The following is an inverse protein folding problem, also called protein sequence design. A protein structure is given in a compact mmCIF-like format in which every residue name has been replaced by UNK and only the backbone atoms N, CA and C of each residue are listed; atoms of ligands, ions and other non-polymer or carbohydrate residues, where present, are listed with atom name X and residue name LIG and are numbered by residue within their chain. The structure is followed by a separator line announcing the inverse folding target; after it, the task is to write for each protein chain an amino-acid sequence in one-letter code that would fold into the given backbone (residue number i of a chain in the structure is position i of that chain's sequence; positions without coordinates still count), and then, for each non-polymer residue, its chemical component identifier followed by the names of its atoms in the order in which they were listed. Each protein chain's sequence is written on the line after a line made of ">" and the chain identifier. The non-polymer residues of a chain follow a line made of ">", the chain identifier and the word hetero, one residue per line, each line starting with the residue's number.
data_IF_763461088707
#
_entry.id   IF_763461088707
#
_cell.length_a   1.000
_cell.length_b   1.000
_cell.length_c   1.000
_cell.angle_alpha   90.00
_cell.angle_beta   90.00
_cell.angle_gamma   90.00
#
_symmetry.space_group_name_H-M   'P 1'
#
loop_
_entity.id
_entity.type
_entity.pdbx_description
1 polymer ?
#
# COMPACT_ATOMS: atom_id res chain seq x y z
N UNK A 1 7.91 40.38 -9.32
CA UNK A 1 7.61 39.77 -10.69
C UNK A 1 7.48 37.80 -9.86
N UNK A 2 8.16 37.65 -9.34
CA UNK A 2 8.23 36.20 -8.73
C UNK A 2 7.28 35.86 -7.40
N UNK A 3 6.51 36.40 -6.62
CA UNK A 3 5.17 35.90 -6.16
C UNK A 3 4.52 35.54 -6.70
N UNK A 4 3.91 36.21 -7.71
CA UNK A 4 2.34 35.70 -8.49
C UNK A 4 2.88 34.03 -9.57
N UNK A 5 4.17 34.56 -9.88
CA UNK A 5 4.71 33.10 -10.63
C UNK A 5 4.78 31.68 -9.73
N UNK A 6 4.75 32.12 -8.36
CA UNK A 6 5.07 31.06 -7.22
C UNK A 6 3.43 30.76 -7.01
N UNK A 7 2.25 31.57 -7.01
CA UNK A 7 1.18 31.70 -6.34
C UNK A 7 0.79 31.16 -7.78
N UNK A 8 0.67 31.61 -8.95
CA UNK A 8 0.13 30.41 -9.95
C UNK A 8 0.69 29.21 -9.88
N UNK A 9 2.07 28.85 -9.40
CA UNK A 9 2.64 27.62 -9.14
C UNK A 9 1.70 26.63 -8.38
N UNK A 10 1.43 27.67 -7.06
CA UNK A 10 1.01 26.53 -6.13
C UNK A 10 -0.57 26.43 -6.41
N UNK A 11 -1.24 27.40 -7.15
CA UNK A 11 -2.26 27.64 -7.85
C UNK A 11 -2.63 26.29 -8.64
N UNK A 12 -1.71 25.32 -9.50
CA UNK A 12 -1.70 24.34 -10.11
C UNK A 12 -1.73 22.57 -8.85
N UNK A 13 -1.49 22.76 -7.90
CA UNK A 13 -1.59 21.61 -6.88
C UNK A 13 -3.19 21.45 -6.64
N UNK A 14 -3.49 22.65 -6.67
CA UNK A 14 -5.16 22.66 -5.65
C UNK A 14 -6.36 21.41 -6.09
N UNK A 15 -6.18 21.64 -7.75
CA UNK A 15 -7.33 20.53 -8.74
C UNK A 15 -6.95 19.60 -8.37
N UNK A 16 -5.97 18.67 -8.33
CA UNK A 16 -5.44 17.34 -8.09
C UNK A 16 -5.53 16.83 -5.99
N UNK A 17 -5.16 17.99 -5.57
CA UNK A 17 -5.77 18.06 -4.22
C UNK A 17 -7.41 17.86 -3.89
N UNK A 18 -7.71 18.44 -4.46
CA UNK A 18 -9.67 18.76 -4.85
C UNK A 18 -9.87 17.33 -4.79
N UNK A 19 -9.40 16.53 -6.28
CA UNK A 19 -9.70 15.38 -6.41
C UNK A 19 -9.67 14.45 -5.70
N UNK A 20 -8.26 14.28 -4.99
CA UNK A 20 -7.96 13.09 -3.92
C UNK A 20 -9.02 13.39 -2.77
N UNK A 21 -9.11 14.21 -2.24
CA UNK A 21 -10.45 14.61 -1.40
C UNK A 21 -11.95 14.43 -1.41
N UNK A 22 -12.28 14.84 -2.60
CA UNK A 22 -13.17 14.49 -3.21
C UNK A 22 -13.65 12.77 -3.41
N UNK A 23 -12.64 12.51 -3.73
CA UNK A 23 -12.60 10.61 -3.81
C UNK A 23 -12.53 10.14 -2.19
N UNK A 24 -12.28 10.76 -1.63
CA UNK A 24 -11.81 10.49 -0.07
C UNK A 24 -13.34 10.53 0.65
N UNK A 25 -13.29 12.23 0.54
CA UNK A 25 -14.94 12.27 1.20
C UNK A 25 -16.57 11.62 0.54
N UNK A 26 -16.04 11.01 -0.87
CA UNK A 26 -16.91 10.10 -2.06
C UNK A 26 -17.13 8.68 -1.03
N UNK A 27 -15.73 8.18 -1.26
CA UNK A 27 -16.07 6.93 -0.08
C UNK A 27 -16.14 6.72 1.09
N UNK A 28 -15.71 7.55 2.12
CA UNK A 28 -15.48 7.59 3.67
C UNK A 28 -16.65 8.09 4.29
N UNK A 29 -17.28 8.91 3.71
CA UNK A 29 -18.39 10.02 4.01
C UNK A 29 -17.75 11.44 4.25
N UNK A 30 -18.45 12.66 4.90
CA UNK A 30 -18.38 13.68 4.83
C UNK A 30 -18.76 14.35 6.47
N UNK A 31 -18.86 13.24 6.99
CA UNK A 31 -19.42 13.07 8.67
C UNK A 31 -18.44 13.92 9.36
N UNK A 32 -17.14 12.98 9.01
CA UNK A 32 -15.72 14.02 9.83
C UNK A 32 -15.48 15.54 9.30
N UNK A 33 -16.20 16.10 8.51
CA UNK A 33 -16.18 17.54 8.02
C UNK A 33 -17.57 18.26 8.54
N UNK A 34 -18.02 17.71 9.45
CA UNK A 34 -19.78 18.42 9.64
C UNK A 34 -20.76 18.77 8.47
N UNK A 35 -20.97 17.95 7.34
CA UNK A 35 -21.72 17.90 6.41
C UNK A 35 -22.73 16.84 6.50
N UNK A 36 -23.96 16.86 6.98
CA UNK A 36 -24.74 15.43 7.32
C UNK A 36 -25.22 14.90 5.84
N UNK A 37 -24.82 15.49 4.24
CA UNK A 37 -25.82 15.28 3.07
C UNK A 37 -25.40 14.16 2.95
N UNK A 38 -23.98 13.44 3.13
CA UNK A 38 -23.49 12.25 2.35
C UNK A 38 -22.89 11.78 4.02
N UNK A 39 -23.35 10.35 3.67
CA UNK A 39 -22.86 9.32 4.93
C UNK A 39 -21.77 8.32 4.09
N UNK A 40 -21.05 8.47 3.16
CA UNK A 40 -20.03 7.98 2.58
C UNK A 40 -20.72 6.81 1.70
N UNK A 41 -20.02 6.38 0.60
CA UNK A 41 -20.35 4.49 0.15
C UNK A 41 -19.95 3.73 1.14
N UNK A 42 -19.65 3.50 1.96
CA UNK A 42 -19.19 2.72 3.04
C UNK A 42 -20.40 2.59 4.14
N UNK A 43 -21.55 3.29 4.41
CA UNK A 43 -22.89 3.44 5.09
C UNK A 43 -24.06 2.97 4.01
N UNK A 44 -24.34 3.23 2.53
CA UNK A 44 -24.44 2.59 2.08
C UNK A 44 -24.48 1.14 1.18
N UNK A 45 -23.27 0.65 1.20
CA UNK A 45 -22.94 -0.45 1.45
C UNK A 45 -23.41 -1.14 2.14
N UNK A 46 -23.11 -0.90 3.62
CA UNK A 46 -23.78 -1.64 4.81
C UNK A 46 -25.48 -2.05 4.80
N UNK A 47 -25.96 -1.10 3.98
CA UNK A 47 -27.65 -1.34 4.12
C UNK A 47 -28.36 -2.48 3.28
N UNK A 48 -27.42 -3.39 2.42
CA UNK A 48 -27.46 -4.52 1.77
C UNK A 48 -27.00 -5.71 2.73
N UNK A 49 -27.93 -6.53 3.35
CA UNK A 49 -27.14 -7.38 4.40
C UNK A 49 -26.43 -8.81 3.94
N UNK A 50 -26.30 -8.97 2.72
CA UNK A 50 -25.34 -9.58 1.45
C UNK A 50 -24.10 -8.72 1.05
N UNK A 51 -23.86 -7.89 0.97
CA UNK A 51 -22.65 -6.91 0.74
C UNK A 51 -22.21 -6.78 2.05
N UNK A 52 -22.96 -6.57 2.75
CA UNK A 52 -22.21 -6.19 4.76
C UNK A 52 -21.80 -7.08 4.93
N UNK A 53 -22.24 -8.36 4.85
CA UNK A 53 -21.10 -9.53 5.65
C UNK A 53 -20.21 -10.10 4.56
N UNK A 54 -20.16 -10.01 3.52
CA UNK A 54 -19.13 -10.26 2.41
C UNK A 54 -17.97 -9.08 2.32
N UNK A 55 -18.74 -7.54 2.60
CA UNK A 55 -17.63 -6.43 1.92
C UNK A 55 -16.98 -5.80 3.41
N UNK A 56 -17.87 -5.87 4.53
CA UNK A 56 -17.66 -5.47 5.76
C UNK A 56 -16.79 -6.51 6.79
N UNK A 57 -17.49 -7.34 6.70
CA UNK A 57 -17.32 -8.67 7.63
C UNK A 57 -16.12 -9.42 7.23
N UNK A 58 -16.11 -9.83 6.04
CA UNK A 58 -14.91 -10.84 5.34
C UNK A 58 -14.12 -9.45 4.65
N UNK A 59 -14.15 -8.95 3.82
CA UNK A 59 -13.10 -8.00 3.10
C UNK A 59 -12.30 -7.31 4.11
N UNK A 60 -12.99 -6.73 5.46
CA UNK A 60 -12.50 -5.46 6.41
C UNK A 60 -12.62 -4.42 5.19
N UNK A 61 -13.49 -4.25 3.97
CA UNK A 61 -13.60 -3.25 2.80
C UNK A 61 -13.10 -1.76 3.85
N UNK A 62 -12.42 -1.26 4.12
CA UNK A 62 -12.32 0.26 5.03
C UNK A 62 -11.86 0.87 4.08
N UNK A 63 -12.66 1.98 3.71
CA UNK A 63 -12.65 3.56 3.03
C UNK A 63 -11.15 3.44 1.84
N UNK A 64 -10.23 2.69 2.82
CA UNK A 64 -8.76 2.93 2.22
C UNK A 64 -8.82 1.65 0.89
N UNK A 65 -8.86 0.79 0.71
CA UNK A 65 -9.50 -0.13 -0.18
C UNK A 65 -10.29 0.10 -1.23
N UNK A 66 -11.46 0.73 -1.05
CA UNK A 66 -12.86 1.48 -1.42
C UNK A 66 -12.02 2.50 -2.62
N UNK A 67 -11.23 3.19 -1.45
CA UNK A 67 -9.82 4.34 -2.22
C UNK A 67 -9.24 4.28 -3.09
N UNK A 68 -8.41 2.78 -2.91
CA UNK A 68 -7.57 2.23 -4.29
C UNK A 68 -8.34 1.18 -5.38
N UNK A 69 -9.06 1.02 -4.72
CA UNK A 69 -10.15 0.83 -6.04
C UNK A 69 -10.63 1.49 -7.08
N UNK A 70 -11.40 2.81 -6.39
CA UNK A 70 -11.89 3.61 -7.46
C UNK A 70 -10.80 4.09 -7.57
N UNK A 71 -9.29 4.44 -7.60
CA UNK A 71 -8.11 4.97 -7.88
C UNK A 71 -7.49 4.26 -9.11
N UNK A 72 -7.55 3.18 -8.95
CA UNK A 72 -6.66 1.83 -10.06
C UNK A 72 -7.82 1.76 -10.95
N UNK A 73 -9.61 2.26 -10.97
CA UNK A 73 -10.70 2.00 -12.28
C UNK A 73 -10.44 3.11 -12.44
N UNK A 74 -9.90 4.25 -12.30
CA UNK A 74 -10.16 5.83 -12.75
C UNK A 74 -8.62 5.56 -13.73
N UNK A 75 -7.76 5.60 -13.01
CA UNK A 75 -6.69 5.34 -13.86
C UNK A 75 -6.46 4.53 -14.69
N UNK A 76 -7.64 3.18 -14.57
CA UNK A 76 -7.53 2.08 -15.47
C UNK A 76 -8.46 2.39 -16.71
N UNK A 77 -9.47 3.14 -16.83
CA UNK A 77 -10.23 3.46 -17.19
C UNK A 77 -10.41 5.12 -18.34
N UNK A 78 -9.90 5.87 -17.21
CA UNK A 78 -9.78 7.67 -17.83
C UNK A 78 -8.05 7.89 -17.40
N UNK A 79 -7.23 8.72 -18.47
CA UNK A 79 -6.50 9.20 -18.33
C UNK A 79 -6.05 10.38 -17.95
N UNK A 80 -5.34 10.21 -16.52
CA UNK A 80 -5.32 11.48 -15.50
C UNK A 80 -4.98 12.79 -16.34
N UNK A 81 -5.99 13.71 -16.18
CA UNK A 81 -5.44 14.91 -16.98
C UNK A 81 -4.18 15.55 -16.81
N UNK A 82 -3.92 16.45 -17.55
CA UNK A 82 -2.19 16.75 -16.98
C UNK A 82 -2.08 17.88 -16.15
N UNK A 83 -3.20 18.40 -16.12
CA UNK A 83 -3.37 19.82 -14.80
C UNK A 83 -3.80 19.15 -13.05
N UNK A 84 -4.20 17.90 -13.47
CA UNK A 84 -4.44 16.92 -12.18
C UNK A 84 -3.41 16.37 -11.51
N UNK A 85 -2.69 15.96 -12.73
CA UNK A 85 -1.15 15.19 -12.17
C UNK A 85 -0.26 16.02 -11.19
N UNK A 86 -0.37 17.17 -11.29
CA UNK A 86 0.80 18.29 -10.33
C UNK A 86 0.02 17.99 -8.56
N UNK A 87 -0.98 17.76 -8.42
CA UNK A 87 -1.74 17.65 -7.46
C UNK A 87 -2.10 16.21 -6.74
N UNK A 88 -2.14 15.20 -7.97
CA UNK A 88 -2.17 14.19 -6.89
C UNK A 88 -0.27 13.33 -6.77
N UNK A 89 0.59 14.03 -7.12
CA UNK A 89 1.66 13.47 -6.94
C UNK A 89 2.33 13.83 -5.59
N UNK A 90 1.20 14.68 -5.15
CA UNK A 90 1.54 14.81 -4.00
C UNK A 90 1.29 14.10 -2.51
N UNK A 91 0.53 13.02 -2.88
CA UNK A 91 0.18 12.21 -2.09
C UNK A 91 1.53 11.35 -1.64
N UNK A 92 2.41 11.15 -2.42
CA UNK A 92 4.08 10.41 -1.85
C UNK A 92 4.16 11.39 -0.97
N UNK A 93 4.13 13.17 -0.20
CA UNK A 93 4.70 13.75 0.25
C UNK A 93 3.92 13.18 1.60
N UNK A 94 2.24 13.67 1.84
CA UNK A 94 1.68 13.22 2.64
C UNK A 94 1.55 12.05 2.74
N UNK A 95 1.76 10.32 2.13
CA UNK A 95 1.89 9.32 2.81
C UNK A 95 3.39 9.54 3.39
N UNK A 96 4.74 9.98 3.47
CA UNK A 96 6.10 10.55 3.90
C UNK A 96 5.79 10.98 5.01
N UNK A 97 4.35 12.29 5.12
CA UNK A 97 4.74 12.86 6.06
C UNK A 97 3.78 12.03 7.62
N UNK A 98 2.45 11.31 7.05
CA UNK A 98 2.05 10.80 8.10
C UNK A 98 3.14 9.69 8.90
N UNK A 99 4.06 8.73 7.72
CA UNK A 99 4.92 7.47 7.76
C UNK A 99 5.66 8.32 9.23
N UNK A 100 6.18 9.46 9.60
CA UNK A 100 6.85 10.24 10.21
C UNK A 100 6.06 10.51 11.39
N UNK A 101 4.80 11.05 11.27
CA UNK A 101 3.93 11.33 12.53
C UNK A 101 3.90 9.91 13.21
N UNK A 102 3.27 9.00 12.31
CA UNK A 102 2.93 7.60 13.13
C UNK A 102 4.06 7.37 13.98
N UNK A 103 5.32 6.89 13.47
CA UNK A 103 6.53 6.98 14.30
C UNK A 103 6.71 7.87 15.57
N UNK A 104 6.35 9.06 15.81
CA UNK A 104 6.30 9.61 16.65
C UNK A 104 5.38 9.75 17.65
N UNK A 105 4.22 9.04 17.53
CA UNK A 105 3.02 8.67 18.58
C UNK A 105 3.73 7.20 19.74
N UNK A 106 5.09 6.73 18.76
CA UNK A 106 5.42 5.59 19.62
C UNK A 106 6.33 6.12 21.04
N UNK A 107 6.40 5.53 22.04
CA UNK A 107 7.40 6.54 22.69
C UNK A 107 8.43 5.53 22.43
N UNK A 108 9.92 5.61 22.93
CA UNK A 108 11.06 5.03 22.80
C UNK A 108 11.31 3.31 23.32
N UNK A 109 10.43 4.22 24.70
CA UNK A 109 10.49 2.94 25.73
C UNK A 109 9.35 1.95 25.28
N UNK A 110 8.29 1.80 24.93
CA UNK A 110 7.82 1.00 23.77
C UNK A 110 8.13 0.52 22.78
N UNK A 111 8.82 0.86 22.26
CA UNK A 111 9.53 0.85 20.96
C UNK A 111 10.05 -0.19 21.17
N UNK A 112 11.60 -0.06 22.38
CA UNK A 112 12.20 -0.65 22.80
C UNK A 112 11.67 -2.26 23.49
N UNK A 113 10.43 -2.24 24.42
CA UNK A 113 9.96 -3.56 24.77
C UNK A 113 9.69 -4.24 23.38
N UNK A 114 8.40 -3.73 22.90
CA UNK A 114 7.92 -4.36 21.56
C UNK A 114 8.83 -4.76 20.47
N UNK A 115 9.52 -3.82 20.15
CA UNK A 115 10.25 -3.85 18.85
C UNK A 115 11.64 -4.81 19.05
N UNK A 116 11.92 -5.35 20.56
CA UNK A 116 13.07 -6.45 20.47
C UNK A 116 12.07 -7.86 19.92
N UNK A 117 10.92 -8.20 20.11
CA UNK A 117 10.01 -9.62 19.74
C UNK A 117 10.05 -9.22 18.41
N UNK A 118 8.98 -8.08 18.29
CA UNK A 118 8.89 -7.60 16.81
C UNK A 118 9.84 -7.83 15.81
N UNK A 119 11.46 -7.44 16.28
CA UNK A 119 12.54 -7.42 14.89
C UNK A 119 13.02 -8.94 14.87
N UNK A 120 12.68 -9.91 15.63
CA UNK A 120 12.87 -11.26 15.75
C UNK A 120 12.22 -12.02 14.72
N UNK A 121 10.85 -11.46 14.74
CA UNK A 121 9.57 -11.64 13.93
C UNK A 121 9.79 -11.57 13.00
N UNK A 122 10.61 -10.10 12.01
CA UNK A 122 10.49 -9.83 10.86
C UNK A 122 11.81 -10.34 10.14
N UNK A 123 12.57 -10.03 11.25
CA UNK A 123 14.04 -10.90 10.91
C UNK A 123 14.05 -12.72 10.38
N UNK A 124 13.35 -13.55 11.14
CA UNK A 124 12.99 -14.46 10.85
C UNK A 124 11.57 -14.72 9.37
N UNK A 125 11.08 -13.91 9.34
CA UNK A 125 10.21 -14.13 7.94
C UNK A 125 11.00 -13.52 6.61
N UNK A 126 12.03 -12.35 7.09
CA UNK A 126 12.89 -11.70 5.92
C UNK A 126 13.65 -12.91 5.66
N UNK A 127 14.26 -13.58 6.56
CA UNK A 127 15.26 -14.60 5.89
C UNK A 127 14.60 -15.73 5.69
N UNK A 128 13.50 -16.43 6.00
CA UNK A 128 12.93 -17.60 5.66
C UNK A 128 12.49 -17.44 3.95
N UNK A 129 11.52 -16.13 3.85
CA UNK A 129 11.03 -15.78 2.95
C UNK A 129 12.67 -15.33 1.70
N UNK A 130 13.31 -15.19 2.16
CA UNK A 130 14.12 -14.39 0.66
C UNK A 130 15.22 -16.12 0.57
N UNK A 131 15.22 -17.00 1.96
CA UNK A 131 15.62 -18.54 1.55
C UNK A 131 15.14 -19.04 0.47
N UNK A 132 13.64 -19.53 1.02
CA UNK A 132 12.25 -20.22 0.47
C UNK A 132 12.36 -20.02 -1.08
N UNK A 133 12.29 -18.26 -1.46
CA UNK A 133 12.50 -17.79 -2.78
C UNK A 133 13.50 -18.13 -3.74
N UNK A 134 14.77 -17.89 -2.82
CA UNK A 134 16.08 -18.14 -3.69
C UNK A 134 15.96 -20.00 -4.00
N UNK A 135 15.45 -20.84 -3.04
CA UNK A 135 15.53 -22.00 -3.53
C UNK A 135 14.74 -22.36 -4.19
N UNK A 136 13.55 -22.06 -3.76
CA UNK A 136 12.28 -21.86 -5.85
C UNK A 136 12.54 -22.09 -6.69
N UNK A 137 13.62 -20.39 -6.84
CA UNK A 137 13.69 -19.92 -8.20
C UNK A 137 15.07 -20.81 -8.85
N UNK A 138 15.94 -21.02 -7.55
CA UNK A 138 16.85 -22.60 -8.36
C UNK A 138 16.56 -23.56 -8.74
N UNK A 139 15.57 -24.40 -8.12
CA UNK A 139 14.65 -25.09 -8.38
C UNK A 139 13.95 -25.37 -9.69
N UNK A 140 13.35 -24.23 -10.12
CA UNK A 140 12.31 -23.54 -11.17
C UNK A 140 13.84 -23.23 -12.62
N UNK A 141 14.66 -23.31 -11.89
CA UNK A 141 16.11 -23.06 -13.26
C UNK A 141 15.66 -21.83 -13.93
N UNK A 142 15.73 -20.75 -13.09
CA UNK A 142 16.03 -19.02 -12.94
C UNK A 142 17.19 -19.44 -13.04
N UNK A 143 17.53 -17.79 -13.39
CA UNK A 143 18.78 -17.31 -13.62
C UNK A 143 19.36 -16.55 -12.16
N UNK A 144 20.55 -16.84 -11.69
CA UNK A 144 20.97 -16.12 -10.29
C UNK A 144 20.78 -14.93 -9.95
N UNK A 145 20.61 -14.61 -11.32
CA UNK A 145 20.07 -12.62 -11.01
C UNK A 145 18.72 -12.34 -10.37
N UNK A 146 17.82 -13.12 -11.79
CA UNK A 146 16.55 -12.84 -11.45
C UNK A 146 16.05 -13.40 -10.13
N UNK A 147 16.22 -14.58 -9.64
CA UNK A 147 15.90 -15.25 -8.66
C UNK A 147 16.34 -14.45 -7.41
N UNK A 148 17.73 -13.69 -7.56
CA UNK A 148 18.12 -12.60 -6.31
C UNK A 148 17.57 -11.65 -6.33
N UNK A 149 16.79 -10.86 -7.17
CA UNK A 149 16.33 -9.51 -7.53
C UNK A 149 14.68 -9.37 -6.58
N UNK A 150 14.24 -11.05 -7.37
CA UNK A 150 12.93 -11.41 -7.34
C UNK A 150 12.77 -11.97 -5.58
N UNK A 151 13.63 -12.53 -5.37
CA UNK A 151 13.76 -12.93 -3.21
C UNK A 151 13.88 -10.99 -2.87
N UNK A 152 14.49 -10.64 -3.23
CA UNK A 152 14.63 -9.29 -2.49
C UNK A 152 13.25 -8.65 -2.48
N UNK A 153 13.19 -8.45 -3.59
CA UNK A 153 11.41 -8.03 -3.78
C UNK A 153 10.73 -8.73 -2.88
N UNK A 154 10.48 -9.89 -2.75
CA UNK A 154 9.25 -10.58 -2.00
C UNK A 154 9.58 -10.63 -0.72
N UNK A 155 10.86 -10.46 -0.38
CA UNK A 155 11.52 -10.22 1.54
C UNK A 155 10.94 -9.57 2.24
N UNK A 156 11.61 -8.02 1.38
CA UNK A 156 11.56 -6.95 2.28
C UNK A 156 10.32 -5.92 2.18
N UNK A 157 10.83 -5.09 1.05
CA UNK A 157 10.21 -3.86 0.93
C UNK A 157 9.38 -3.89 -1.14
N UNK A 158 9.16 -4.87 -1.16
CA UNK A 158 8.68 -5.07 -2.94
C UNK A 158 10.03 -4.03 -4.08
N UNK A 159 9.32 -3.32 -4.27
CA UNK A 159 9.92 -2.31 -5.54
C UNK A 159 11.21 -1.92 -5.21
N UNK A 160 11.18 -1.43 -3.68
CA UNK A 160 12.49 -0.87 -3.58
C UNK A 160 14.03 -1.60 -3.53
N UNK A 161 13.47 -2.73 -2.97
CA UNK A 161 14.29 -3.82 -2.45
C UNK A 161 14.58 -4.47 -4.30
N UNK A 162 13.61 -4.44 -5.23
CA UNK A 162 14.45 -5.04 -6.26
C UNK A 162 14.98 -4.06 -6.87
N UNK A 163 14.89 -2.51 -7.15
CA UNK A 163 15.63 -1.78 -7.39
C UNK A 163 17.21 -1.69 -6.66
N UNK A 164 17.06 -1.57 -5.30
CA UNK A 164 18.20 -1.14 -4.68
C UNK A 164 19.02 -2.57 -4.83
N UNK A 165 18.72 -3.48 -5.06
CA UNK A 165 19.79 -5.24 -5.35
C UNK A 165 20.05 -5.41 -6.90
N UNK A 166 18.93 -4.65 -7.46
CA UNK A 166 19.58 -4.95 -9.06
C UNK A 166 20.84 -4.92 -9.63
N UNK A 167 21.54 -3.27 -8.84
CA UNK A 167 22.94 -3.77 -9.72
C UNK A 167 24.24 -4.31 -8.97
N UNK A 168 23.33 -4.82 -7.59
CA UNK A 168 24.76 -5.97 -7.12
C UNK A 168 24.82 -7.13 -7.78
N UNK A 169 23.68 -7.60 -7.66
CA UNK A 169 23.30 -8.86 -8.74
C UNK A 169 23.46 -8.98 -10.02
N UNK A 170 24.10 -7.45 -10.52
CA UNK A 170 23.94 -6.93 -11.72
C UNK A 170 22.83 -8.22 -13.10
N UNK A 171 21.77 -7.21 -12.20
CA UNK A 171 20.11 -8.37 -13.16
C UNK A 171 20.25 -7.11 -14.17
N UNK A 172 19.58 -8.40 -15.38
CA UNK A 172 18.88 -7.07 -16.92
C UNK A 172 17.77 -6.20 -16.60
N UNK A 173 17.85 -5.04 -17.22
CA UNK A 173 16.66 -4.17 -17.19
C UNK A 173 14.96 -5.65 -17.40
N UNK A 174 15.63 -6.10 -18.01
CA UNK A 174 14.05 -7.21 -18.30
C UNK A 174 13.67 -7.81 -16.93
N UNK A 175 14.66 -8.48 -16.34
CA UNK A 175 14.81 -9.48 -14.99
C UNK A 175 14.32 -8.40 -14.09
N UNK A 176 15.00 -6.84 -13.26
CA UNK A 176 14.04 -6.00 -12.61
C UNK A 176 12.59 -5.83 -13.13
N UNK A 177 12.33 -5.52 -14.61
CA UNK A 177 11.19 -5.08 -14.67
C UNK A 177 10.05 -6.32 -14.46
N UNK A 178 10.26 -7.83 -14.91
CA UNK A 178 9.51 -8.96 -14.73
C UNK A 178 9.46 -9.00 -13.03
N UNK A 179 10.68 -8.75 -12.17
CA UNK A 179 10.44 -9.11 -10.68
C UNK A 179 9.39 -7.82 -10.16
N UNK A 180 9.72 -6.99 -10.95
CA UNK A 180 8.69 -5.33 -10.10
C UNK A 180 7.21 -6.02 -10.33
N UNK A 181 6.72 -6.51 -12.35
CA UNK A 181 5.37 -6.74 -12.25
C UNK A 181 5.09 -7.92 -11.60
N UNK A 182 6.00 -9.08 -11.54
CA UNK A 182 5.59 -10.03 -10.31
C UNK A 182 5.04 -9.55 -9.20
N UNK A 183 6.08 -8.54 -8.19
CA UNK A 183 6.04 -8.15 -6.64
C UNK A 183 4.26 -7.66 -6.94
N UNK A 184 4.52 -6.32 -7.68
CA UNK A 184 3.40 -5.46 -7.53
C UNK A 184 1.64 -6.48 -7.77
N UNK A 185 1.98 -7.29 -8.86
CA UNK A 185 0.64 -8.39 -8.71
C UNK A 185 0.77 -8.96 -7.37
N UNK A 186 1.44 -9.31 -6.59
CA UNK A 186 1.38 -10.06 -5.62
C UNK A 186 1.15 -9.64 -4.26
N UNK A 187 1.45 -8.13 -4.25
CA UNK A 187 0.93 -6.85 -3.68
C UNK A 187 -0.37 -6.86 -4.13
N UNK A 188 -0.91 -7.02 -4.71
CA UNK A 188 -2.17 -6.74 -4.84
C UNK A 188 -3.32 -7.86 -4.86
N UNK A 189 -2.90 -8.79 -5.08
CA UNK A 189 -3.28 -10.10 -4.99
C UNK A 189 -4.06 -10.05 -3.36
N UNK A 190 -2.39 -9.97 -2.52
CA UNK A 190 -2.43 -9.94 -0.81
C UNK A 190 -3.20 -9.33 -0.35
N UNK A 191 -3.21 -7.49 -0.37
CA UNK A 191 -4.14 -6.46 -0.44
C UNK A 191 -5.49 -6.73 -0.30
N UNK A 192 -6.30 -7.67 -0.91
CA UNK A 192 -7.58 -8.41 -1.03
C UNK A 192 -7.87 -9.72 0.03
N UNK A 193 -6.77 -10.34 -0.53
CA UNK A 193 -6.78 -11.93 0.31
C UNK A 193 -6.55 -11.97 1.36
N UNK A 194 -5.77 -11.09 2.28
CA UNK A 194 -4.60 -11.33 3.95
C UNK A 194 -6.19 -11.18 4.71
N UNK A 195 -6.73 -9.66 4.31
CA UNK A 195 -8.26 -8.90 5.36
C UNK A 195 -9.23 -10.28 5.34
N UNK A 196 -9.42 -11.04 4.41
CA UNK A 196 -10.28 -11.90 4.46
C UNK A 196 -9.89 -13.45 5.00
N UNK A 197 -8.98 -13.47 4.80
CA UNK A 197 -8.03 -14.82 5.43
C UNK A 197 -7.95 -14.02 6.80
N UNK A 198 -7.75 -13.05 7.23
CA UNK A 198 -7.41 -12.34 8.94
C UNK A 198 -8.83 -12.67 9.42
N UNK A 199 -10.19 -12.14 8.86
CA UNK A 199 -11.27 -12.55 9.07
C UNK A 199 -11.69 -13.98 9.43
N UNK A 200 -11.49 -14.55 8.61
CA UNK A 200 -11.73 -16.40 8.61
C UNK A 200 -10.93 -17.00 9.68
N UNK A 201 -9.71 -16.52 10.25
CA UNK A 201 -9.40 -17.18 10.79
C UNK A 201 -9.59 -16.23 12.87
N UNK A 202 -10.64 -15.23 12.49
CA UNK A 202 -10.58 -14.70 13.89
C UNK A 202 -9.53 -13.86 14.38
N UNK A 203 -9.09 -13.28 13.83
CA UNK A 203 -7.43 -12.74 13.97
C UNK A 203 -8.03 -11.55 14.74
N UNK A 204 -7.07 -10.82 16.02
CA UNK A 204 -7.15 -9.87 16.38
C UNK A 204 -6.25 -8.84 15.93
N UNK A 205 -6.97 -7.76 15.96
CA UNK A 205 -6.36 -6.01 15.33
C UNK A 205 -4.83 -6.29 15.65
N UNK A 206 -4.36 -6.74 16.81
CA UNK A 206 -2.32 -6.71 17.08
C UNK A 206 -2.10 -8.06 16.17
N UNK A 207 -2.68 -9.25 15.98
CA UNK A 207 -2.06 -10.01 15.51
C UNK A 207 -2.31 -9.93 14.04
N UNK A 208 -3.20 -9.74 13.57
CA UNK A 208 -3.79 -9.25 12.26
C UNK A 208 -3.08 -8.16 11.48
N UNK A 209 -2.36 -6.95 12.37
CA UNK A 209 -1.61 -5.70 11.73
C UNK A 209 0.08 -6.97 11.97
N UNK A 210 0.17 -7.54 12.79
CA UNK A 210 1.68 -8.00 12.99
C UNK A 210 1.73 -9.21 11.76
N UNK A 211 1.03 -9.76 11.44
CA UNK A 211 0.92 -10.73 10.13
C UNK A 211 0.86 -9.81 8.80
N UNK A 212 0.03 -9.19 8.81
CA UNK A 212 -0.43 -7.84 7.10
C UNK A 212 1.17 -6.82 7.35
N UNK A 213 1.81 -6.70 7.83
CA UNK A 213 2.58 -5.69 8.12
C UNK A 213 4.15 -6.67 7.39
N UNK A 214 3.85 -7.59 8.12
CA UNK A 214 5.39 -8.69 7.25
C UNK A 214 5.14 -9.18 6.32
N UNK A 215 3.65 -9.51 5.80
CA UNK A 215 3.39 -10.22 4.62
C UNK A 215 3.16 -9.28 3.28
N UNK A 216 2.41 -7.82 3.73
CA UNK A 216 2.07 -7.27 2.62
C UNK A 216 3.33 -6.77 2.11
N UNK A 217 3.56 -6.69 0.43
CA UNK A 217 4.73 -6.23 -0.08
C UNK A 217 3.88 -5.16 -1.30
N UNK A 218 4.29 -3.72 -0.54
CA UNK A 218 4.13 -2.73 -1.70
C UNK A 218 4.91 -1.50 -1.24
#
# INVERSE_FOLDING_TARGET
>A
MGLWANIARALKFIPGILIMLAIAVFAKGAEDFGCSWWRGVETYLALDPVVRKWALDILHLNHVLICIIVGMLIRNTLDIPAWALPGIRTSRLFIKVGVIFLGSLYSIAELANIGTSALMIILGFVFATLLFTLWLGQKLGMDSASASVLAAGLAICGVSAVVATAPAVRARTTEVVYSIATVLSFGVIFLFTFPAIGTLLGLSPYQFGAWAGTAILN
#
